data_IF_301014416075
#
_entry.id   IF_301014416075
#
_cell.length_a   1.000
_cell.length_b   1.000
_cell.length_c   1.000
_cell.angle_alpha   90.00
_cell.angle_beta   90.00
_cell.angle_gamma   90.00
#
_symmetry.space_group_name_H-M   'P 1'
#
loop_
_entity.id
_entity.type
_entity.pdbx_description
1 polymer ?
#
# COMPACT_ATOMS: atom_id res chain seq x y z
N UNK A 1 18.76 -3.75 50.29
CA UNK A 1 17.65 -4.20 50.19
C UNK A 1 16.68 -3.83 48.96
N UNK A 2 16.76 -1.90 48.73
CA UNK A 2 16.32 -1.08 48.15
C UNK A 2 16.65 -0.80 47.06
N UNK A 3 18.32 -0.99 46.95
CA UNK A 3 18.87 -0.80 45.37
C UNK A 3 18.80 -1.95 44.70
N UNK A 4 18.75 -3.17 44.86
CA UNK A 4 18.33 -4.39 44.41
C UNK A 4 17.51 -4.78 43.63
N UNK A 5 16.16 -4.12 44.11
CA UNK A 5 14.73 -3.90 43.60
C UNK A 5 14.81 -2.84 42.77
N UNK A 6 15.30 -1.47 42.18
CA UNK A 6 15.51 -1.03 41.58
C UNK A 6 15.80 -1.18 40.50
N UNK A 7 17.42 -2.06 40.46
CA UNK A 7 17.76 -2.84 39.26
C UNK A 7 16.97 -3.59 38.61
N UNK A 8 16.36 -4.52 39.81
CA UNK A 8 15.60 -5.25 38.92
C UNK A 8 14.33 -5.14 38.20
N UNK A 9 13.32 -3.76 38.31
CA UNK A 9 12.71 -3.19 37.53
C UNK A 9 13.30 -2.57 36.19
N UNK A 10 14.49 -1.77 36.43
CA UNK A 10 15.31 -1.40 35.59
C UNK A 10 15.43 -2.46 34.41
N UNK A 11 16.20 -3.48 34.89
CA UNK A 11 16.30 -4.64 34.19
C UNK A 11 14.91 -5.26 33.01
N UNK A 12 13.93 -5.42 34.06
CA UNK A 12 12.41 -5.59 33.18
C UNK A 12 12.16 -4.83 32.11
N UNK A 13 11.97 -3.76 32.77
CA UNK A 13 11.89 -2.51 32.01
C UNK A 13 12.63 -2.47 30.73
N UNK A 14 14.10 -2.63 30.19
CA UNK A 14 14.72 -2.68 29.34
C UNK A 14 14.49 -3.71 28.56
N UNK A 15 14.14 -4.97 28.88
CA UNK A 15 14.36 -6.02 28.88
C UNK A 15 12.62 -5.86 27.85
N UNK A 16 11.41 -5.81 27.90
CA UNK A 16 10.32 -5.37 27.94
C UNK A 16 10.33 -4.18 26.34
N UNK A 17 11.23 -3.64 27.15
CA UNK A 17 11.43 -2.24 25.39
C UNK A 17 12.39 -3.10 24.77
N UNK A 18 13.29 -3.80 24.83
CA UNK A 18 13.91 -4.41 23.80
C UNK A 18 13.17 -5.41 22.85
N UNK A 19 12.17 -6.29 23.84
CA UNK A 19 11.81 -7.63 23.10
C UNK A 19 10.58 -6.67 22.00
N UNK A 20 9.73 -5.91 22.40
CA UNK A 20 8.87 -5.04 21.75
C UNK A 20 9.33 -4.56 20.33
N UNK A 21 10.60 -3.77 21.05
CA UNK A 21 11.85 -3.24 19.72
C UNK A 21 11.99 -4.68 18.88
N UNK A 22 12.24 -5.43 18.88
CA UNK A 22 12.45 -6.68 18.61
C UNK A 22 11.22 -7.28 17.41
N UNK A 23 10.18 -7.68 18.08
CA UNK A 23 9.05 -7.91 17.47
C UNK A 23 8.73 -7.01 16.61
N UNK A 24 8.36 -5.30 17.06
CA UNK A 24 8.08 -4.56 15.58
C UNK A 24 8.87 -4.62 14.74
N UNK A 25 10.25 -4.79 14.93
CA UNK A 25 11.10 -5.02 13.62
C UNK A 25 10.91 -6.19 12.65
N UNK A 26 10.71 -7.19 13.31
CA UNK A 26 10.08 -8.88 12.79
C UNK A 26 8.57 -8.40 11.78
N UNK A 27 8.07 -7.68 12.54
CA UNK A 27 6.66 -7.21 11.54
C UNK A 27 6.91 -6.15 10.40
N UNK A 28 8.01 -5.42 10.67
CA UNK A 28 8.48 -4.19 9.21
C UNK A 28 9.18 -5.04 8.28
N UNK A 29 9.73 -6.11 8.67
CA UNK A 29 10.39 -6.67 7.63
C UNK A 29 9.17 -7.50 7.09
N UNK A 30 8.43 -8.13 7.67
CA UNK A 30 7.39 -8.98 6.79
C UNK A 30 6.29 -7.46 5.91
N UNK A 31 6.30 -6.64 6.19
CA UNK A 31 5.68 -5.55 5.55
C UNK A 31 6.40 -5.14 4.29
N UNK A 32 7.54 -5.18 4.50
CA UNK A 32 8.84 -5.04 3.18
C UNK A 32 8.25 -5.98 2.60
N UNK A 33 8.58 -7.42 2.76
CA UNK A 33 8.32 -8.37 1.85
C UNK A 33 6.97 -8.69 1.70
N UNK A 34 5.58 -8.45 1.97
CA UNK A 34 4.41 -8.25 1.36
C UNK A 34 4.10 -7.10 0.40
N UNK A 35 5.15 -5.43 0.61
CA UNK A 35 5.31 -5.17 -0.66
C UNK A 35 6.11 -5.31 -1.81
N UNK A 36 7.37 -6.24 -1.68
CA UNK A 36 7.76 -6.71 -2.52
C UNK A 36 6.73 -7.49 -3.66
N UNK A 37 6.14 -8.43 -2.65
CA UNK A 37 5.27 -9.96 -3.16
C UNK A 37 3.93 -9.45 -3.08
N UNK A 38 3.22 -8.36 -3.54
CA UNK A 38 1.69 -8.32 -3.15
C UNK A 38 0.75 -9.22 -4.22
N UNK A 39 1.70 -9.79 -4.84
CA UNK A 39 1.51 -10.22 -6.91
C UNK A 39 1.33 -11.91 -6.44
N UNK A 40 2.35 -12.10 -5.59
CA UNK A 40 2.48 -13.55 -5.31
C UNK A 40 1.10 -13.55 -4.29
N UNK A 41 0.37 -15.24 -4.21
CA UNK A 41 -0.55 -16.06 -2.99
C UNK A 41 -0.13 -15.80 -2.05
N UNK A 42 0.20 -14.65 -0.91
CA UNK A 42 0.71 -14.56 0.31
C UNK A 42 -0.30 -15.43 1.33
N UNK A 43 0.10 -16.08 2.11
CA UNK A 43 -0.25 -16.94 3.29
C UNK A 43 -0.10 -16.30 4.11
N UNK A 44 -1.20 -16.22 5.23
CA UNK A 44 -0.66 -15.89 6.80
C UNK A 44 0.01 -16.25 7.73
N UNK A 45 -0.02 -18.22 6.90
CA UNK A 45 0.47 -18.85 7.98
C UNK A 45 2.05 -18.61 7.31
N UNK A 46 2.48 -18.85 6.50
CA UNK A 46 4.29 -18.44 5.79
C UNK A 46 4.72 -17.33 6.39
N UNK A 47 3.76 -16.07 6.43
CA UNK A 47 4.09 -15.08 6.75
C UNK A 47 4.37 -14.87 8.44
N UNK A 48 3.94 -15.60 9.24
CA UNK A 48 3.92 -15.74 10.76
C UNK A 48 5.04 -16.66 10.82
N UNK A 49 5.56 -18.03 9.99
CA UNK A 49 6.61 -18.73 10.29
C UNK A 49 7.89 -18.00 9.87
N UNK A 50 8.37 -16.89 8.57
CA UNK A 50 8.93 -16.20 8.57
C UNK A 50 9.13 -15.47 9.75
N UNK A 51 8.30 -14.67 10.98
CA UNK A 51 8.74 -14.12 12.03
C UNK A 51 9.44 -15.06 12.93
N UNK A 52 8.97 -16.64 12.87
CA UNK A 52 8.84 -17.66 14.12
C UNK A 52 8.04 -17.33 15.16
N UNK A 53 6.67 -17.24 14.30
CA UNK A 53 5.45 -16.82 15.16
C UNK A 53 4.21 -17.72 15.22
N UNK A 54 3.35 -18.53 16.04
CA UNK A 54 2.14 -18.92 15.66
C UNK A 54 0.95 -17.76 14.29
N UNK A 55 0.26 -18.42 13.80
CA UNK A 55 -0.55 -17.74 12.73
C UNK A 55 -1.18 -16.20 13.91
N UNK A 56 -2.23 -16.67 14.87
CA UNK A 56 -2.87 -16.08 15.71
C UNK A 56 -2.03 -14.93 16.49
N UNK A 57 -0.51 -15.59 16.84
CA UNK A 57 0.76 -14.33 17.15
C UNK A 57 0.63 -13.55 16.28
N UNK A 58 1.14 -13.93 15.47
CA UNK A 58 1.54 -12.84 14.17
C UNK A 58 0.15 -12.16 13.76
N UNK A 59 -0.88 -12.49 13.78
CA UNK A 59 -2.17 -11.67 13.17
C UNK A 59 -2.08 -10.34 14.34
N UNK A 60 -2.25 -11.08 15.57
CA UNK A 60 -2.23 -10.06 17.15
C UNK A 60 -1.06 -8.92 17.14
N UNK A 61 -0.23 -9.54 16.50
CA UNK A 61 0.88 -8.55 16.74
C UNK A 61 1.11 -7.75 15.41
N UNK A 62 0.83 -7.93 14.14
CA UNK A 62 0.41 -7.02 13.17
C UNK A 62 -0.41 -5.83 13.05
N UNK A 63 -1.55 -6.66 13.94
CA UNK A 63 -2.65 -5.55 13.99
C UNK A 63 -1.89 -4.37 14.77
N UNK A 64 -1.38 -4.76 16.02
CA UNK A 64 -0.81 -3.93 17.21
C UNK A 64 0.08 -2.86 16.73
N UNK A 65 0.67 -3.24 15.57
CA UNK A 65 2.36 -2.73 14.81
C UNK A 65 1.57 -1.66 13.61
N UNK A 66 0.57 -2.59 12.71
CA UNK A 66 0.07 -1.97 11.38
C UNK A 66 -1.35 -1.31 11.49
N UNK A 67 -2.44 -1.32 12.92
CA UNK A 67 -3.31 -0.55 12.96
C UNK A 67 -4.55 -1.90 12.21
N UNK A 68 -4.19 -2.67 11.15
CA UNK A 68 -5.19 -3.63 10.56
C UNK A 68 -4.59 -5.01 10.39
N UNK A 69 -4.81 -6.04 10.17
CA UNK A 69 -4.88 -7.46 9.59
C UNK A 69 -3.83 -7.86 8.51
N UNK A 70 -2.95 -8.85 8.84
CA UNK A 70 -1.89 -9.26 7.57
C UNK A 70 -3.09 -9.02 5.80
N UNK A 71 -3.90 -9.63 6.03
CA UNK A 71 -4.78 -9.54 4.76
C UNK A 71 -5.43 -8.74 3.97
N UNK A 72 -5.58 -7.66 5.22
CA UNK A 72 -6.46 -6.22 5.31
C UNK A 72 -5.38 -5.28 4.55
N UNK A 73 -4.15 -5.17 4.89
CA UNK A 73 -2.61 -4.78 4.47
C UNK A 73 -2.37 -5.19 2.72
N UNK A 74 -2.34 -6.72 2.20
CA UNK A 74 -2.30 -6.91 1.47
C UNK A 74 -3.05 -6.44 0.14
N UNK A 75 -4.71 -6.46 0.60
CA UNK A 75 -5.47 -6.09 -0.51
C UNK A 75 -5.01 -4.46 -0.42
N UNK A 76 -4.91 -3.98 0.42
CA UNK A 76 -4.96 -2.13 0.39
C UNK A 76 -3.45 -1.68 -0.53
N UNK A 77 -2.16 -2.98 -0.16
CA UNK A 77 -1.32 -2.44 -1.14
C UNK A 77 -1.69 -3.07 -2.77
N UNK A 78 -2.36 -3.69 -3.14
CA UNK A 78 -3.08 -4.34 -4.63
C UNK A 78 -3.88 -3.43 -4.68
N UNK A 79 -4.71 -2.81 -4.26
CA UNK A 79 -5.04 -1.64 -4.34
C UNK A 79 -4.78 0.00 -4.94
N UNK A 80 -3.80 -0.02 -3.78
CA UNK A 80 -2.92 0.77 -4.21
C UNK A 80 -1.79 0.90 -5.96
N UNK A 81 -1.85 -0.18 -5.66
CA UNK A 81 -0.75 -0.40 -6.86
C UNK A 81 -1.58 -0.37 -8.18
N UNK A 82 -3.29 -0.64 -8.13
CA UNK A 82 -3.81 -0.74 -9.32
C UNK A 82 -4.69 0.26 -9.64
N UNK A 83 -4.87 1.16 -8.60
CA UNK A 83 -5.03 2.97 -9.03
C UNK A 83 -3.60 3.24 -9.57
N UNK A 84 -2.73 3.22 -9.52
CA UNK A 84 -1.40 3.60 -10.01
C UNK A 84 -1.31 2.87 -11.75
N UNK A 85 -1.34 1.98 -11.90
CA UNK A 85 -1.41 1.23 -12.79
C UNK A 85 -2.68 1.77 -13.94
N UNK A 86 -3.47 1.76 -13.41
CA UNK A 86 -4.93 2.56 -14.06
C UNK A 86 -4.53 4.13 -14.54
N UNK A 87 -3.91 4.80 -13.65
CA UNK A 87 -3.72 5.90 -14.03
C UNK A 87 -2.38 6.23 -15.49
N UNK A 88 -1.66 5.25 -15.37
CA UNK A 88 -1.60 5.55 -16.91
C UNK A 88 -1.25 5.11 -18.01
N UNK A 89 -2.45 4.35 -18.26
CA UNK A 89 -3.30 4.67 -19.04
C UNK A 89 -2.96 2.92 -20.19
N UNK A 90 -1.73 2.57 -20.17
CA UNK A 90 -0.97 1.87 -20.96
C UNK A 90 -2.14 -0.15 -20.97
N UNK A 91 -2.41 -0.20 -19.64
CA UNK A 91 -2.77 -1.81 -19.58
C UNK A 91 -4.79 -1.45 -19.37
N UNK A 92 -5.11 -2.97 -19.76
CA UNK A 92 -6.49 -2.77 -19.29
C UNK A 92 -6.47 -3.37 -18.31
N UNK A 93 -8.24 -3.43 -17.84
CA UNK A 93 -8.16 -3.45 -16.55
C UNK A 93 -8.01 -4.98 -15.64
N UNK A 94 -8.15 -6.17 -16.59
CA UNK A 94 -7.80 -7.35 -17.04
C UNK A 94 -6.38 -8.03 -16.68
N UNK A 95 -5.17 -6.98 -17.44
CA UNK A 95 -4.20 -6.80 -17.03
C UNK A 95 -3.61 -6.57 -15.37
N UNK A 96 -4.31 -5.56 -15.23
CA UNK A 96 -3.92 -4.82 -13.96
C UNK A 96 -4.76 -5.75 -12.73
N UNK A 97 -5.53 -6.43 -12.87
CA UNK A 97 -6.26 -7.35 -12.03
C UNK A 97 -4.97 -8.41 -12.08
N UNK A 98 -4.51 -8.93 -13.00
CA UNK A 98 -3.56 -10.19 -13.44
C UNK A 98 -2.15 -9.86 -12.80
N UNK A 99 -1.77 -8.23 -12.42
CA UNK A 99 0.00 -7.83 -12.16
C UNK A 99 -0.70 -7.36 -11.02
N UNK A 100 -1.54 -7.29 -9.90
CA UNK A 100 -2.14 -6.79 -8.79
C UNK A 100 -2.03 -8.23 -8.35
N UNK A 101 -2.19 -9.49 -8.58
CA UNK A 101 -2.23 -10.88 -8.12
C UNK A 101 -3.46 -11.09 -7.55
N UNK A 102 -4.38 -10.86 -8.86
CA UNK A 102 -5.79 -11.45 -8.91
C UNK A 102 -6.18 -12.66 -10.19
N UNK A 103 -6.54 -13.76 -9.79
CA UNK A 103 -6.59 -14.72 -10.88
C UNK A 103 -8.08 -14.32 -11.95
N UNK A 104 -9.02 -14.06 -10.39
CA UNK A 104 -10.58 -13.50 -11.29
C UNK A 104 -10.10 -11.55 -11.67
N UNK A 105 -10.66 -10.90 -13.07
CA UNK A 105 -10.24 -9.81 -12.80
C UNK A 105 -11.70 -9.47 -12.25
N UNK A 106 -13.07 -9.97 -12.03
CA UNK A 106 -14.63 -10.35 -11.58
C UNK A 106 -14.34 -9.67 -10.03
N UNK A 107 -13.89 -10.74 -9.72
CA UNK A 107 -13.26 -10.54 -8.10
C UNK A 107 -12.62 -9.28 -7.73
N UNK A 108 -11.46 -8.86 -8.59
CA UNK A 108 -10.68 -6.97 -8.68
C UNK A 108 -11.41 -6.45 -8.69
N UNK A 109 -12.54 -6.20 -10.02
CA UNK A 109 -13.66 -5.73 -10.16
C UNK A 109 -13.92 -5.02 -8.68
N UNK A 110 -14.66 -5.84 -8.25
CA UNK A 110 -15.42 -6.34 -6.87
C UNK A 110 -14.77 -5.42 -5.64
N UNK A 111 -13.48 -6.04 -5.49
CA UNK A 111 -12.89 -5.75 -4.43
C UNK A 111 -12.03 -4.19 -4.71
N UNK A 112 -11.98 -3.99 -5.91
CA UNK A 112 -11.87 -2.07 -6.47
C UNK A 112 -12.65 -1.35 -6.21
N UNK A 113 -13.47 -1.77 -6.74
CA UNK A 113 -14.96 -0.96 -6.19
C UNK A 113 -15.46 -1.06 -4.86
N UNK A 114 -15.05 -1.70 -3.60
CA UNK A 114 -15.77 -2.01 -2.54
C UNK A 114 -14.41 -0.66 -2.05
N UNK A 115 -13.17 -0.45 -2.69
CA UNK A 115 -12.00 0.24 -1.72
C UNK A 115 -11.84 1.45 -2.29
N UNK A 116 -12.52 1.90 -3.44
CA UNK A 116 -12.58 3.29 -3.83
C UNK A 116 -14.23 3.98 -4.11
N UNK A 117 -15.59 2.83 -4.17
CA UNK A 117 -16.37 3.38 -4.46
C UNK A 117 -16.67 3.21 -5.87
N UNK A 118 -15.79 3.21 -7.02
CA UNK A 118 -16.49 3.46 -8.51
C UNK A 118 -15.61 2.03 -8.49
N UNK A 119 -16.02 1.84 -10.14
CA UNK A 119 -16.01 0.13 -10.77
C UNK A 119 -13.97 1.08 -11.44
N UNK A 120 -12.93 -0.09 -11.93
CA UNK A 120 -12.03 0.26 -12.40
C UNK A 120 -11.99 0.77 -13.91
N UNK A 121 -13.42 0.39 -14.69
CA UNK A 121 -13.07 1.12 -15.79
C UNK A 121 -13.50 2.41 -15.46
N UNK A 122 -14.87 3.02 -14.68
CA UNK A 122 -15.29 4.35 -14.32
C UNK A 122 -14.02 5.26 -13.99
N UNK A 123 -12.68 4.33 -12.75
CA UNK A 123 -11.76 4.80 -12.44
C UNK A 123 -11.32 5.75 -13.63
N UNK A 124 -10.76 4.58 -14.66
CA UNK A 124 -9.94 5.33 -15.78
C UNK A 124 -10.50 6.08 -16.22
N UNK A 125 -11.78 6.16 -16.83
CA UNK A 125 -12.26 6.73 -17.56
C UNK A 125 -12.43 8.35 -17.16
N UNK A 126 -12.65 8.27 -15.57
CA UNK A 126 -12.83 9.77 -14.57
C UNK A 126 -11.46 10.17 -15.24
N UNK A 127 -10.18 9.99 -15.01
CA UNK A 127 -9.17 10.08 -14.58
C UNK A 127 -8.69 10.93 -15.55
N UNK A 128 -8.48 10.11 -16.80
CA UNK A 128 -8.17 10.72 -18.00
C UNK A 128 -8.94 11.46 -18.45
N UNK A 129 -10.49 11.74 -18.04
CA UNK A 129 -11.16 13.03 -18.86
C UNK A 129 -11.28 14.05 -18.07
N UNK A 130 -11.25 13.78 -16.50
CA UNK A 130 -10.39 14.95 -15.51
C UNK A 130 -8.68 15.67 -16.18
N UNK A 131 -7.97 15.29 -16.59
CA UNK A 131 -6.78 15.13 -17.01
C UNK A 131 -6.36 16.10 -18.07
N UNK A 132 -7.65 15.84 -19.39
CA UNK A 132 -7.47 16.46 -20.72
C UNK A 132 -8.32 17.63 -20.26
N UNK A 133 -9.17 17.94 -19.65
CA UNK A 133 -9.97 19.38 -18.85
C UNK A 133 -9.21 20.15 -18.16
N UNK A 134 -8.09 19.66 -17.69
CA UNK A 134 -7.25 20.39 -17.23
C UNK A 134 -5.87 21.05 -18.06
N UNK A 135 -5.25 20.09 -18.98
CA UNK A 135 -4.59 20.70 -20.28
C UNK A 135 -4.73 21.60 -20.77
N UNK A 136 -6.65 21.18 -21.19
CA UNK A 136 -7.07 22.62 -21.99
C UNK A 136 -7.41 23.66 -21.65
N UNK A 137 -7.62 23.59 -19.79
CA UNK A 137 -7.71 25.00 -19.13
C UNK A 137 -6.37 25.82 -19.11
N UNK A 138 -5.27 25.60 -19.25
CA UNK A 138 -3.99 26.13 -19.20
C UNK A 138 -4.41 27.14 -20.51
N UNK A 139 -4.26 28.63 -19.67
CA UNK A 139 -4.27 29.64 -21.24
C UNK A 139 -2.88 29.53 -22.21
N UNK A 140 -3.06 29.28 -22.95
CA UNK A 140 -1.99 29.42 -24.31
C UNK A 140 -1.34 30.74 -23.92
N UNK A 141 0.12 30.69 -23.99
CA UNK A 141 0.80 31.78 -23.60
C UNK A 141 0.83 32.75 -24.84
N UNK A 142 0.44 33.71 -24.25
CA UNK A 142 0.44 34.73 -25.23
C UNK A 142 1.63 35.04 -26.34
N UNK A 143 1.82 34.36 -27.07
CA UNK A 143 2.36 34.60 -28.39
C UNK A 143 2.77 35.77 -28.53
N UNK A 144 3.85 36.96 -28.19
CA UNK A 144 4.45 38.17 -28.34
C UNK A 144 4.27 38.08 -29.77
N UNK A 145 3.28 39.40 -30.14
CA UNK A 145 3.61 39.64 -31.65
C UNK A 145 4.54 40.45 -32.12
N UNK A 146 5.30 39.63 -33.02
CA UNK A 146 6.63 40.59 -33.19
C UNK A 146 6.26 41.60 -33.75
N UNK A 147 6.56 42.94 -33.37
CA UNK A 147 6.11 44.06 -34.18
C UNK A 147 7.06 44.26 -35.23
N UNK A 148 6.79 44.64 -36.15
CA UNK A 148 7.17 44.91 -37.59
C UNK A 148 8.08 45.87 -37.37
N UNK A 149 9.30 45.25 -37.48
CA UNK A 149 10.43 45.86 -38.32
C UNK A 149 10.54 46.84 -39.18
N UNK A 150 10.01 48.39 -39.21
CA UNK A 150 9.94 48.67 -40.05
C UNK A 150 11.18 49.26 -40.50
N UNK A 151 11.71 48.88 -41.87
CA UNK A 151 13.06 49.43 -42.48
C UNK A 151 13.03 50.78 -43.02
#
# INVERSE_FOLDING_TARGET
FRQAMALFGRQMAQRKGSVASSSRQRILSIVEYMNRHYFEPLQTEELAARCGLSKYHFIHLFRMCMGMTPYSYLIRIRMERAETLLQTGDMTVQEVAFVCGYNDPLYFSRAFSRHFGVSPTDYKQRFFSENERKLFSIPKPAIPENGERKF
#
